data_IF_312254098059
#
_entry.id   IF_312254098059
#
_cell.length_a   1.000
_cell.length_b   1.000
_cell.length_c   1.000
_cell.angle_alpha   90.00
_cell.angle_beta   90.00
_cell.angle_gamma   90.00
#
_symmetry.space_group_name_H-M   'P 1'
#
loop_
_entity.id
_entity.type
_entity.pdbx_description
1 polymer ?
#
# COMPACT_ATOMS: atom_id res chain seq x y z
N UNK A 1 23.97 -69.35 -64.57
CA UNK A 1 22.68 -69.54 -65.65
C UNK A 1 21.90 -68.68 -64.68
N UNK A 2 21.18 -67.87 -65.79
CA UNK A 2 19.81 -67.08 -65.14
C UNK A 2 19.97 -66.45 -63.55
N UNK A 3 19.91 -64.63 -63.66
CA UNK A 3 19.13 -64.12 -63.09
C UNK A 3 17.83 -64.48 -61.83
N UNK A 4 17.65 -63.65 -61.33
CA UNK A 4 16.42 -62.64 -60.57
C UNK A 4 15.57 -63.68 -59.56
N UNK A 5 15.45 -62.90 -58.00
CA UNK A 5 14.47 -63.22 -57.33
C UNK A 5 14.35 -61.76 -57.04
N UNK A 6 13.08 -60.87 -56.92
CA UNK A 6 13.09 -59.84 -56.67
C UNK A 6 12.35 -59.79 -55.32
N UNK A 7 12.42 -58.57 -55.18
CA UNK A 7 11.44 -57.38 -54.02
C UNK A 7 11.32 -58.00 -52.71
N UNK A 8 11.81 -57.18 -51.63
CA UNK A 8 11.41 -56.97 -50.39
C UNK A 8 10.12 -55.88 -50.19
N UNK A 9 8.74 -55.77 -49.74
CA UNK A 9 8.38 -54.71 -49.67
C UNK A 9 8.45 -54.48 -48.30
N UNK A 10 9.00 -53.35 -47.89
CA UNK A 10 9.08 -52.62 -46.18
C UNK A 10 9.07 -51.75 -45.61
N UNK A 11 8.89 -50.54 -46.69
CA UNK A 11 9.28 -48.99 -46.29
C UNK A 11 8.51 -48.20 -46.12
N UNK A 12 7.01 -48.07 -47.04
CA UNK A 12 5.63 -47.90 -47.20
C UNK A 12 5.20 -47.76 -45.31
N UNK A 13 5.25 -48.85 -44.85
CA UNK A 13 4.04 -49.18 -43.55
C UNK A 13 4.18 -48.72 -42.71
N UNK A 14 5.95 -48.81 -42.08
CA UNK A 14 6.50 -48.11 -40.74
C UNK A 14 6.39 -46.67 -40.93
N UNK A 15 6.32 -45.65 -42.10
CA UNK A 15 6.46 -44.74 -42.45
C UNK A 15 4.81 -44.31 -41.86
N UNK A 16 4.28 -44.96 -42.29
CA UNK A 16 2.39 -44.61 -41.96
C UNK A 16 2.31 -44.85 -40.61
N UNK A 17 2.70 -45.88 -39.89
CA UNK A 17 2.46 -46.55 -38.47
C UNK A 17 3.43 -45.00 -37.69
N UNK A 18 4.32 -45.22 -37.90
CA UNK A 18 4.90 -43.66 -36.78
C UNK A 18 4.77 -42.53 -37.49
N UNK A 19 3.75 -42.00 -38.71
CA UNK A 19 3.22 -40.75 -38.76
C UNK A 19 1.87 -40.74 -37.62
N UNK A 20 1.15 -41.84 -38.05
CA UNK A 20 0.15 -42.41 -36.59
C UNK A 20 0.44 -42.31 -35.43
N UNK A 21 1.40 -42.89 -34.83
CA UNK A 21 1.85 -42.66 -33.53
C UNK A 21 2.04 -41.48 -33.08
N UNK A 22 2.76 -40.39 -34.29
CA UNK A 22 3.05 -39.26 -34.04
C UNK A 22 2.04 -37.94 -34.08
N UNK A 23 0.67 -38.11 -34.65
CA UNK A 23 -0.04 -37.61 -34.93
C UNK A 23 -1.20 -37.66 -33.54
N UNK A 24 -1.46 -38.78 -33.12
CA UNK A 24 -2.05 -39.56 -31.94
C UNK A 24 -1.32 -38.95 -30.33
N UNK A 25 -0.13 -38.67 -30.48
CA UNK A 25 0.52 -38.17 -29.37
C UNK A 25 0.72 -36.80 -29.22
N UNK A 26 0.45 -35.97 -30.36
CA UNK A 26 0.57 -34.44 -30.46
C UNK A 26 -0.97 -34.16 -30.13
N UNK A 27 -2.08 -34.89 -30.99
CA UNK A 27 -3.35 -34.80 -30.61
C UNK A 27 -3.49 -34.82 -28.89
N UNK A 28 -3.44 -35.57 -28.75
CA UNK A 28 -3.29 -35.98 -27.14
C UNK A 28 -3.01 -35.04 -26.44
N UNK A 29 -1.78 -34.46 -26.68
CA UNK A 29 -1.29 -33.17 -26.19
C UNK A 29 -1.85 -31.98 -25.82
N UNK A 30 -2.32 -31.91 -27.70
CA UNK A 30 -2.95 -30.57 -27.89
C UNK A 30 -4.30 -30.59 -26.93
N UNK A 31 -4.79 -31.78 -26.70
CA UNK A 31 -6.27 -31.96 -26.18
C UNK A 31 -5.91 -31.85 -24.82
N UNK A 32 -5.07 -32.16 -23.85
CA UNK A 32 -4.24 -32.10 -22.52
C UNK A 32 -4.25 -30.34 -22.63
N UNK A 33 -3.31 -29.60 -23.12
CA UNK A 33 -2.94 -28.36 -23.05
C UNK A 33 -4.80 -27.44 -22.96
N UNK A 34 -5.43 -28.10 -24.23
CA UNK A 34 -6.67 -27.61 -24.16
C UNK A 34 -7.72 -27.84 -23.21
N UNK A 35 -8.08 -28.21 -22.19
CA UNK A 35 -8.29 -29.05 -20.59
C UNK A 35 -7.66 -28.15 -20.16
N UNK A 36 -6.70 -28.55 -19.84
CA UNK A 36 -5.93 -27.22 -18.81
C UNK A 36 -5.96 -25.92 -19.05
N UNK A 37 -6.06 -25.49 -20.36
CA UNK A 37 -6.75 -23.91 -20.56
C UNK A 37 -8.09 -23.70 -20.11
N UNK A 38 -8.40 -24.75 -20.13
CA UNK A 38 -10.31 -24.97 -20.22
C UNK A 38 -10.29 -24.77 -19.20
N UNK A 39 -9.97 -25.73 -17.76
CA UNK A 39 -9.74 -25.61 -16.25
C UNK A 39 -8.84 -23.87 -15.63
N UNK A 40 -8.10 -23.32 -16.28
CA UNK A 40 -7.80 -21.91 -15.96
C UNK A 40 -8.68 -21.15 -16.32
N UNK A 41 -9.32 -21.02 -17.23
CA UNK A 41 -10.49 -20.22 -17.31
C UNK A 41 -11.58 -20.38 -17.10
N UNK A 42 -11.74 -21.73 -16.48
CA UNK A 42 -12.94 -21.85 -15.49
C UNK A 42 -12.41 -21.64 -14.17
N UNK A 43 -11.28 -21.14 -13.70
CA UNK A 43 -10.90 -21.30 -12.24
C UNK A 43 -10.40 -19.89 -12.08
N UNK A 44 -10.41 -18.70 -13.10
CA UNK A 44 -10.35 -17.60 -13.48
C UNK A 44 -12.17 -16.89 -13.29
N UNK A 45 -12.48 -18.07 -14.35
CA UNK A 45 -13.98 -17.40 -14.11
C UNK A 45 -15.16 -18.19 -12.47
N UNK A 46 -14.20 -19.03 -12.05
CA UNK A 46 -14.75 -19.28 -10.69
C UNK A 46 -14.08 -18.47 -9.56
N UNK A 47 -13.17 -17.78 -9.73
CA UNK A 47 -12.96 -16.67 -8.52
C UNK A 47 -12.87 -15.43 -9.02
N UNK A 48 -14.33 -15.42 -9.53
CA UNK A 48 -15.15 -14.31 -9.71
C UNK A 48 -15.69 -14.36 -8.32
N UNK A 49 -15.11 -14.21 -7.24
CA UNK A 49 -15.33 -13.67 -5.90
C UNK A 49 -14.43 -12.34 -5.78
N UNK A 50 -15.15 -11.12 -5.15
CA UNK A 50 -16.08 -10.66 -5.90
C UNK A 50 -15.99 -9.03 -6.02
N UNK A 51 -16.07 -8.98 -7.16
CA UNK A 51 -15.48 -7.70 -8.08
C UNK A 51 -16.58 -6.72 -7.98
N UNK A 52 -17.86 -7.80 -7.91
CA UNK A 52 -18.85 -6.83 -7.10
C UNK A 52 -19.62 -7.04 -5.80
N UNK A 53 -18.90 -7.58 -5.53
CA UNK A 53 -19.25 -7.19 -3.22
C UNK A 53 -17.85 -6.32 -3.06
N UNK A 54 -16.79 -5.76 -4.24
CA UNK A 54 -15.92 -5.25 -3.54
C UNK A 54 -16.19 -3.79 -4.12
N UNK A 55 -17.08 -3.80 -5.41
CA UNK A 55 -18.14 -2.83 -5.94
C UNK A 55 -18.80 -2.48 -4.67
N UNK A 56 -19.50 -3.32 -4.16
CA UNK A 56 -20.69 -2.61 -2.48
C UNK A 56 -19.74 -2.41 -1.63
N UNK A 57 -19.05 -2.85 -1.53
CA UNK A 57 -18.11 -2.52 -0.30
C UNK A 57 -17.19 -1.00 -0.52
N UNK A 58 -16.90 -0.95 -1.89
CA UNK A 58 -15.85 0.24 -2.23
C UNK A 58 -17.33 1.14 -2.46
N UNK A 59 -18.52 1.22 -2.64
CA UNK A 59 -19.56 2.20 -3.28
C UNK A 59 -19.99 2.65 -1.45
N UNK A 60 -19.22 2.52 -0.38
CA UNK A 60 -19.36 3.49 0.65
C UNK A 60 -18.47 3.84 0.90
N UNK A 61 -17.05 3.62 0.51
CA UNK A 61 -15.67 5.09 0.28
C UNK A 61 -16.12 5.92 -0.94
N UNK A 62 -17.02 7.14 -0.01
CA UNK A 62 -17.02 8.23 -1.13
C UNK A 62 -15.71 8.05 -1.45
N UNK A 63 -14.67 8.09 -2.41
CA UNK A 63 -13.20 8.10 -3.02
C UNK A 63 -12.85 9.40 -3.34
N UNK A 64 -13.21 10.02 -1.71
CA UNK A 64 -12.51 11.82 -1.38
C UNK A 64 -11.57 11.46 -1.60
N UNK A 65 -10.43 12.49 -2.41
CA UNK A 65 -9.39 13.06 -2.51
C UNK A 65 -8.48 12.67 -1.44
N UNK A 66 -7.09 12.01 -1.58
CA UNK A 66 -6.85 12.57 -0.30
C UNK A 66 -5.35 13.74 -0.61
N UNK A 67 -5.73 15.07 0.02
CA UNK A 67 -4.81 15.85 -0.41
C UNK A 67 -3.63 16.06 0.42
N UNK A 68 -3.41 14.77 1.16
CA UNK A 68 -1.64 14.30 1.48
C UNK A 68 -1.00 13.39 0.68
N UNK A 69 -1.98 12.92 -0.07
CA UNK A 69 -1.35 12.11 -0.90
C UNK A 69 0.06 12.69 -1.77
N UNK A 70 1.42 11.69 -1.92
CA UNK A 70 2.74 11.83 -2.33
C UNK A 70 2.49 12.12 -4.03
N UNK A 71 1.43 10.59 -4.32
CA UNK A 71 1.39 10.76 -5.65
C UNK A 71 0.24 11.99 -6.17
N UNK A 72 -0.30 12.64 -5.84
CA UNK A 72 -0.75 13.85 -5.91
C UNK A 72 -0.26 15.05 -5.68
N UNK A 73 1.17 14.95 -5.07
CA UNK A 73 2.20 16.10 -5.33
C UNK A 73 2.28 16.49 -3.47
N UNK A 74 1.47 15.59 -2.96
CA UNK A 74 1.91 16.38 -1.49
C UNK A 74 3.47 16.17 -0.77
N UNK A 75 4.22 16.95 -0.12
CA UNK A 75 5.54 16.84 0.59
C UNK A 75 5.64 16.65 1.77
N UNK A 76 6.47 16.27 2.41
CA UNK A 76 7.11 16.26 3.59
C UNK A 76 7.74 17.42 3.62
N UNK A 77 7.70 18.82 4.56
CA UNK A 77 8.04 20.04 4.59
C UNK A 77 9.50 19.98 5.72
N UNK A 78 9.28 19.76 6.86
CA UNK A 78 9.92 19.80 8.03
C UNK A 78 9.81 18.65 8.94
N UNK A 79 10.76 17.95 9.95
CA UNK A 79 10.06 17.10 11.05
C UNK A 79 10.76 17.92 11.97
N UNK A 80 10.52 17.76 13.45
CA UNK A 80 11.33 18.14 14.76
C UNK A 80 11.28 16.61 15.35
N UNK A 81 12.10 15.80 15.18
CA UNK A 81 11.91 14.56 16.11
C UNK A 81 13.47 13.98 16.11
N UNK A 82 13.48 13.02 16.75
CA UNK A 82 14.33 11.45 16.51
C UNK A 82 14.25 10.62 15.64
N UNK A 83 15.37 10.16 14.85
CA UNK A 83 14.79 8.79 14.46
C UNK A 83 15.40 7.85 15.33
N UNK A 84 14.21 6.74 14.82
CA UNK A 84 14.62 5.38 15.64
C UNK A 84 16.38 5.12 15.84
N UNK A 85 16.88 5.17 14.67
CA UNK A 85 18.11 4.62 15.13
C UNK A 85 19.05 5.83 14.87
N UNK A 86 19.52 6.34 15.67
CA UNK A 86 21.13 7.34 15.87
C UNK A 86 21.36 7.37 14.54
N UNK A 87 21.54 8.50 13.75
CA UNK A 87 22.43 8.57 12.26
C UNK A 87 24.37 8.41 13.06
N UNK A 88 24.48 7.87 12.41
CA UNK A 88 26.43 8.25 12.49
C UNK A 88 26.61 9.46 11.96
N UNK A 89 27.86 10.30 11.88
CA UNK A 89 28.13 11.37 11.92
C UNK A 89 27.80 11.68 10.58
N UNK A 90 28.49 11.11 9.40
CA UNK A 90 28.13 11.04 7.74
C UNK A 90 26.74 11.09 7.60
N UNK A 91 26.10 10.29 8.00
CA UNK A 91 24.45 10.03 7.51
C UNK A 91 24.02 11.51 8.53
N UNK A 92 24.32 11.37 9.60
CA UNK A 92 24.13 13.19 10.03
C UNK A 92 24.11 14.08 8.94
N UNK A 93 25.39 14.63 8.54
CA UNK A 93 26.08 15.66 7.55
C UNK A 93 25.14 15.40 6.31
N UNK A 94 24.73 14.29 6.25
CA UNK A 94 23.94 14.24 4.70
C UNK A 94 22.92 14.22 4.57
N UNK A 95 21.92 14.39 5.79
CA UNK A 95 20.41 14.80 6.24
C UNK A 95 19.78 14.00 5.88
N UNK A 96 20.53 12.47 6.21
CA UNK A 96 19.74 10.73 6.34
C UNK A 96 19.49 10.49 7.25
N UNK A 97 18.69 11.03 8.43
CA UNK A 97 18.56 11.15 9.30
C UNK A 97 17.34 10.00 9.47
N UNK A 98 16.26 10.01 8.69
CA UNK A 98 15.25 9.19 8.41
C UNK A 98 14.99 7.87 7.62
N UNK A 99 16.58 7.77 6.95
CA UNK A 99 16.28 6.99 5.72
C UNK A 99 16.40 5.23 5.99
N UNK A 100 16.22 4.67 7.09
CA UNK A 100 15.08 3.61 7.27
C UNK A 100 13.59 3.35 7.34
N UNK A 101 12.96 4.85 8.09
CA UNK A 101 12.10 4.89 8.03
C UNK A 101 11.37 6.29 7.40
N UNK A 102 11.62 6.72 6.51
CA UNK A 102 11.44 7.88 5.62
C UNK A 102 10.07 8.46 6.66
N UNK A 103 10.16 9.80 6.17
CA UNK A 103 9.33 10.42 6.33
C UNK A 103 7.92 10.53 5.47
N UNK A 104 8.52 10.80 4.01
CA UNK A 104 7.12 10.52 3.08
C UNK A 104 6.63 9.04 3.08
N UNK A 105 7.03 7.99 3.80
CA UNK A 105 6.02 7.01 4.05
C UNK A 105 4.60 7.14 4.76
N UNK A 106 4.51 7.87 5.34
CA UNK A 106 3.31 8.50 6.01
C UNK A 106 2.29 9.11 4.76
N UNK A 107 2.77 9.48 3.53
CA UNK A 107 2.26 9.73 2.34
C UNK A 107 1.83 9.14 1.39
N UNK A 108 2.46 7.45 1.17
CA UNK A 108 2.39 7.05 0.53
C UNK A 108 1.12 6.04 0.62
N UNK A 109 0.42 4.94 -0.35
CA UNK A 109 -0.45 4.32 -0.16
C UNK A 109 -0.03 2.99 0.50
N UNK A 110 1.24 2.65 0.21
CA UNK A 110 1.85 1.53 0.89
C UNK A 110 2.05 1.23 2.23
N UNK A 111 1.07 0.05 3.12
CA UNK A 111 0.90 -0.12 3.69
C UNK A 111 1.52 -1.71 4.28
N UNK A 112 2.94 -2.08 3.45
CA UNK A 112 3.19 -3.50 4.16
C UNK A 112 4.00 -3.11 5.45
N UNK A 113 4.45 -4.05 6.30
CA UNK A 113 4.96 -4.08 7.48
C UNK A 113 6.35 -3.33 7.69
N UNK A 114 6.88 -2.80 8.20
CA UNK A 114 8.17 -1.79 8.18
C UNK A 114 7.58 -0.44 7.38
N UNK A 115 6.73 -0.37 6.15
CA UNK A 115 6.66 0.53 5.55
C UNK A 115 5.64 1.69 6.23
N UNK A 116 7.00 2.82 7.06
CA UNK A 116 5.85 3.55 8.05
C UNK A 116 6.95 4.73 8.49
N UNK A 117 6.45 5.96 8.82
CA UNK A 117 7.36 6.82 9.40
C UNK A 117 7.37 6.60 10.66
N UNK A 118 8.83 6.37 10.78
CA UNK A 118 9.09 6.04 12.13
C UNK A 118 9.83 7.12 12.77
N UNK A 119 9.82 7.42 13.93
CA UNK A 119 10.05 8.37 15.44
C UNK A 119 10.53 7.76 16.80
N UNK A 120 11.75 8.34 17.51
CA UNK A 120 11.99 7.35 18.16
C UNK A 120 10.88 8.36 19.61
N UNK A 121 10.79 7.46 20.28
CA UNK A 121 10.16 7.96 21.33
C UNK A 121 8.17 8.08 21.14
N UNK A 122 7.64 8.80 21.79
CA UNK A 122 6.12 8.92 21.09
C UNK A 122 5.72 10.38 20.93
N UNK A 123 7.07 11.51 20.36
CA UNK A 123 6.34 12.72 20.54
C UNK A 123 7.37 13.08 18.89
N UNK A 124 6.56 13.63 17.75
CA UNK A 124 7.30 14.10 16.69
C UNK A 124 6.22 15.63 16.27
N UNK A 125 7.02 16.35 15.73
CA UNK A 125 6.06 17.55 14.67
C UNK A 125 6.58 17.72 13.11
N UNK A 126 5.89 17.11 12.86
CA UNK A 126 5.68 17.03 11.27
C UNK A 126 5.09 18.34 10.34
N UNK A 127 5.26 18.66 9.38
CA UNK A 127 4.85 20.03 8.94
C UNK A 127 4.71 19.16 7.39
N UNK A 128 3.58 19.56 6.59
CA UNK A 128 3.51 18.44 4.92
C UNK A 128 2.80 19.82 4.85
N UNK A 129 3.38 19.70 3.55
CA UNK A 129 2.63 20.61 2.07
C UNK A 129 1.31 19.45 1.49
N UNK A 130 0.05 19.65 1.39
CA UNK A 130 -0.72 19.20 0.30
C UNK A 130 -0.84 19.30 -0.84
N UNK A 131 -1.44 18.75 -2.14
CA UNK A 131 -1.23 19.04 -2.89
C UNK A 131 -1.67 20.24 -3.46
N UNK A 132 -3.05 20.09 -2.92
CA UNK A 132 -4.01 21.76 -3.27
C UNK A 132 -4.47 22.87 -1.89
N UNK A 133 -4.14 23.73 -1.52
CA UNK A 133 -5.04 24.47 -0.65
C UNK A 133 -6.69 23.69 -0.76
N UNK A 134 -7.48 23.73 0.42
CA UNK A 134 -8.35 23.11 0.18
C UNK A 134 -8.86 23.57 1.63
N UNK A 135 -10.55 23.45 1.53
CA UNK A 135 -11.34 23.51 2.96
C UNK A 135 -11.58 22.46 3.58
N UNK A 136 -10.25 21.92 4.75
CA UNK A 136 -10.12 20.77 5.24
C UNK A 136 -11.58 20.49 5.87
N UNK A 137 -12.08 19.47 5.71
CA UNK A 137 -13.44 19.18 6.89
C UNK A 137 -13.37 17.62 7.12
N UNK A 138 -12.28 16.72 7.07
CA UNK A 138 -11.85 16.03 7.48
C UNK A 138 -9.92 15.00 7.92
N UNK A 139 -9.53 14.96 8.58
CA UNK A 139 -8.34 14.35 8.75
C UNK A 139 -8.12 12.97 8.91
N UNK A 140 -7.41 12.06 8.84
CA UNK A 140 -7.34 10.51 9.49
C UNK A 140 -5.79 10.25 9.48
N UNK A 141 -5.94 8.97 9.91
CA UNK A 141 -4.68 8.29 10.34
C UNK A 141 -4.98 6.86 9.81
N UNK A 142 -4.11 5.82 9.12
CA UNK A 142 -4.35 4.51 9.24
C UNK A 142 -3.27 4.02 9.93
N UNK A 143 -3.23 3.16 10.43
CA UNK A 143 -2.61 1.78 10.84
C UNK A 143 -2.39 0.68 10.68
N UNK A 144 -1.72 -0.31 10.27
CA UNK A 144 -1.56 -1.61 10.25
C UNK A 144 -1.96 -2.57 11.28
N UNK A 145 -2.89 -3.61 10.71
CA UNK A 145 -3.46 -4.39 11.96
C UNK A 145 -2.34 -5.07 13.06
N UNK A 146 -2.68 -5.27 13.99
CA UNK A 146 -1.93 -6.35 14.83
C UNK A 146 -1.73 -7.65 14.15
N UNK A 147 -2.70 -8.52 12.90
CA UNK A 147 -2.63 -9.67 12.54
C UNK A 147 -1.34 -10.01 11.64
N UNK A 148 -1.02 -8.79 11.15
CA UNK A 148 0.10 -8.14 9.86
C UNK A 148 0.96 -7.80 10.54
N UNK A 149 1.49 -8.29 11.83
CA UNK A 149 2.73 -6.98 12.91
C UNK A 149 3.31 -8.60 13.46
N UNK A 150 4.55 -9.06 13.28
CA UNK A 150 5.32 -9.71 14.07
C UNK A 150 5.78 -9.41 15.44
N UNK A 151 4.66 -9.64 16.85
CA UNK A 151 4.99 -9.03 17.49
C UNK A 151 4.51 -7.70 18.10
N UNK A 152 4.89 -6.86 18.87
CA UNK A 152 4.47 -5.65 20.16
C UNK A 152 3.79 -4.23 18.99
N UNK A 153 4.38 -4.28 17.77
CA UNK A 153 4.70 -3.10 16.75
C UNK A 153 3.20 -2.61 16.99
N UNK A 154 2.23 -3.29 17.15
CA UNK A 154 0.52 -2.38 17.48
C UNK A 154 0.52 -1.25 18.14
N UNK A 155 1.67 -1.25 19.21
CA UNK A 155 1.24 -0.29 20.76
C UNK A 155 2.30 0.73 19.86
N UNK A 156 2.95 0.71 18.57
CA UNK A 156 3.41 1.87 18.37
C UNK A 156 2.73 2.87 17.28
N UNK A 157 1.75 2.69 17.38
CA UNK A 157 0.86 3.51 16.62
C UNK A 157 0.69 4.89 17.76
N UNK A 158 0.20 5.56 16.45
CA UNK A 158 0.03 7.03 17.47
C UNK A 158 -1.11 7.27 18.19
N UNK A 159 -1.22 7.81 19.21
CA UNK A 159 -2.44 7.78 19.91
C UNK A 159 -2.76 9.51 19.68
N UNK A 160 -2.54 10.25 21.00
CA UNK A 160 -2.80 11.48 20.82
C UNK A 160 -1.73 12.73 19.82
N UNK A 161 -2.88 13.26 19.04
CA UNK A 161 -2.21 13.73 17.95
C UNK A 161 -3.23 15.40 17.92
N UNK A 162 -2.51 16.47 17.38
CA UNK A 162 -2.67 17.60 16.90
C UNK A 162 -2.55 18.06 15.96
N UNK A 163 -3.86 19.05 15.11
CA UNK A 163 -3.12 19.30 13.61
C UNK A 163 -3.73 20.61 13.78
N UNK A 164 -2.81 21.71 13.47
CA UNK A 164 -2.69 23.10 13.08
C UNK A 164 -2.86 23.40 11.14
N UNK A 165 -3.42 24.19 11.11
CA UNK A 165 -3.48 24.94 9.64
C UNK A 165 -2.02 26.19 9.80
N UNK A 166 -0.81 25.88 9.26
CA UNK A 166 -0.14 27.42 9.26
C UNK A 166 -0.27 28.42 8.22
N UNK A 167 -0.55 29.03 8.59
CA UNK A 167 -0.77 30.47 7.89
C UNK A 167 0.57 31.77 8.00
N UNK A 168 0.09 32.68 7.18
CA UNK A 168 1.34 33.30 7.63
C UNK A 168 1.40 34.58 8.69
N UNK A 169 -0.14 34.86 9.52
CA UNK A 169 -0.40 35.74 10.51
C UNK A 169 -0.25 34.58 11.83
N UNK A 170 -0.69 33.89 11.87
CA UNK A 170 -1.05 32.50 12.95
C UNK A 170 -1.56 31.35 12.49
N UNK A 171 -0.85 30.30 13.10
CA UNK A 171 -1.11 28.95 13.28
C UNK A 171 -2.98 28.69 13.77
N UNK A 172 -3.72 28.08 12.86
CA UNK A 172 -4.81 27.56 13.29
C UNK A 172 -4.89 26.07 14.11
N UNK A 173 -5.75 26.02 15.19
CA UNK A 173 -5.66 24.47 15.72
C UNK A 173 -6.75 24.32 14.78
N UNK A 174 -6.63 22.81 14.04
CA UNK A 174 -7.44 22.15 13.10
C UNK A 174 -8.83 21.64 14.29
N UNK A 175 -7.88 20.81 15.30
CA UNK A 175 -8.02 20.39 16.27
C UNK A 175 -7.17 19.22 17.15
N UNK A 176 -7.78 18.51 18.39
CA UNK A 176 -6.68 17.75 18.80
C UNK A 176 -7.62 16.06 18.90
N UNK A 177 -7.15 15.09 18.72
CA UNK A 177 -7.49 14.12 18.25
C UNK A 177 -6.62 13.00 18.52
N UNK A 178 -7.38 11.81 18.97
CA UNK A 178 -7.19 10.52 19.70
C UNK A 178 -7.87 9.12 18.45
N UNK A 179 -6.80 8.87 17.93
CA UNK A 179 -6.42 7.56 17.24
C UNK A 179 -6.64 6.29 18.28
N UNK A 180 -7.46 5.44 18.21
CA UNK A 180 -7.67 4.11 18.82
C UNK A 180 -6.93 2.86 17.92
N UNK A 181 -6.61 1.71 18.80
CA UNK A 181 -5.20 0.69 18.75
C UNK A 181 -6.63 -0.12 18.60
N UNK A 182 -7.30 -0.20 17.52
CA UNK A 182 -8.32 -1.22 17.74
C UNK A 182 -8.01 -2.16 16.45
N UNK A 183 -7.87 -3.50 16.07
CA UNK A 183 -7.56 -4.40 14.90
C UNK A 183 -8.88 -4.32 14.32
N UNK A 184 -10.55 -4.08 14.24
CA UNK A 184 -11.40 -3.91 13.46
C UNK A 184 -11.15 -2.07 12.86
N UNK A 185 -10.75 -1.47 13.11
CA UNK A 185 -10.71 -0.20 12.25
C UNK A 185 -9.04 0.45 12.46
N UNK A 186 -8.50 -0.19 11.66
CA UNK A 186 -6.88 0.48 10.88
C UNK A 186 -7.30 2.12 10.25
N UNK A 187 -8.86 2.30 9.68
CA UNK A 187 -8.59 3.82 9.29
C UNK A 187 -9.38 4.44 10.19
N UNK A 188 -8.65 5.86 10.80
CA UNK A 188 -9.93 6.51 11.83
C UNK A 188 -9.93 7.63 10.92
N UNK A 189 -10.51 8.22 10.48
CA UNK A 189 -11.24 9.81 10.29
C UNK A 189 -11.60 10.72 11.45
N UNK A 190 -11.54 11.71 11.32
CA UNK A 190 -11.65 12.42 12.63
C UNK A 190 -12.20 14.02 11.45
N UNK A 191 -13.35 14.31 11.85
CA UNK A 191 -14.03 15.48 11.22
C UNK A 191 -13.41 16.97 11.72
N UNK A 192 -13.45 18.08 10.98
CA UNK A 192 -13.14 19.27 11.04
C UNK A 192 -14.39 20.07 11.36
N UNK A 193 -14.50 21.10 12.04
CA UNK A 193 -16.02 21.89 12.09
C UNK A 193 -15.34 23.09 11.37
N UNK A 194 -16.28 23.72 10.50
CA UNK A 194 -16.27 24.41 9.31
C UNK A 194 -14.53 25.45 9.14
N UNK A 195 -13.45 24.69 8.40
CA UNK A 195 -12.71 25.51 8.38
C UNK A 195 -13.15 27.19 7.47
N UNK A 196 -12.82 27.76 7.98
CA UNK A 196 -13.39 29.26 7.12
C UNK A 196 -12.25 29.92 5.95
N UNK A 197 -11.01 28.79 5.79
CA UNK A 197 -9.73 29.18 4.44
C UNK A 197 -9.54 27.89 4.21
N UNK A 198 -8.76 28.29 2.68
CA UNK A 198 -8.04 27.07 3.01
C UNK A 198 -6.74 26.84 2.83
N UNK A 199 -6.64 25.93 3.38
CA UNK A 199 -4.96 25.58 3.35
C UNK A 199 -4.42 24.47 3.07
N UNK A 200 -3.02 24.53 2.90
CA UNK A 200 -2.14 23.45 2.64
C UNK A 200 -0.90 23.27 3.02
N UNK A 201 -0.83 24.14 3.79
CA UNK A 201 0.37 23.89 5.41
C UNK A 201 0.03 22.90 6.23
N UNK A 202 0.23 22.15 6.69
CA UNK A 202 -0.56 21.41 7.90
C UNK A 202 0.69 21.19 8.98
N UNK A 203 0.43 21.48 10.37
CA UNK A 203 1.64 20.90 10.91
C UNK A 203 0.90 19.46 12.38
N UNK A 204 1.03 18.50 12.02
CA UNK A 204 0.67 17.32 12.70
C UNK A 204 2.33 17.06 14.07
N UNK A 205 1.46 17.50 15.36
CA UNK A 205 2.05 17.52 16.82
C UNK A 205 1.45 16.19 16.90
N UNK A 206 2.54 15.01 16.77
CA UNK A 206 2.29 13.91 17.72
C UNK A 206 2.79 13.39 18.90
N UNK A 207 1.80 13.24 20.35
CA UNK A 207 2.28 13.79 21.21
C UNK A 207 2.32 12.54 22.44
N UNK A 208 1.75 11.05 22.06
CA UNK A 208 2.16 9.97 22.54
C UNK A 208 1.68 8.75 21.67
N UNK A 209 2.20 7.52 22.01
CA UNK A 209 1.43 6.16 21.26
C UNK A 209 0.45 5.43 21.94
N UNK A 210 0.77 4.33 21.81
CA UNK A 210 -0.34 3.04 22.29
C UNK A 210 0.62 2.27 23.09
N UNK A 211 1.96 2.97 24.05
CA UNK A 211 3.06 2.27 25.03
C UNK A 211 3.94 2.21 24.65
N UNK A 212 4.16 1.84 23.29
CA UNK A 212 5.68 1.38 22.64
C UNK A 212 6.40 1.96 23.44
N UNK A 213 7.96 1.36 24.00
CA UNK A 213 8.62 2.36 24.34
C UNK A 213 9.73 2.73 23.93
N UNK A 214 9.73 2.20 22.32
CA UNK A 214 11.14 2.99 21.84
C UNK A 214 10.55 3.86 20.63
N UNK A 215 9.58 3.47 20.04
CA UNK A 215 8.89 4.29 19.08
C UNK A 215 7.92 4.83 18.64
N UNK A 216 6.99 5.54 17.84
CA UNK A 216 6.16 5.57 17.10
C UNK A 216 6.32 5.54 15.78
N UNK A 217 5.47 4.57 15.39
CA UNK A 217 5.49 4.60 13.54
C UNK A 217 3.89 4.78 12.85
N UNK A 218 3.68 6.07 12.06
CA UNK A 218 2.89 6.89 11.19
C UNK A 218 2.61 6.07 10.12
N UNK A 219 1.44 5.20 9.68
CA UNK A 219 2.07 4.56 8.53
C UNK A 219 1.04 5.45 7.26
N UNK A 220 0.00 5.78 7.51
CA UNK A 220 -0.52 7.22 6.60
C UNK A 220 -1.71 8.00 6.96
N UNK A 221 -1.19 9.07 6.41
CA UNK A 221 -1.97 10.09 6.87
C UNK A 221 -3.02 10.54 5.54
N UNK A 222 -4.31 10.84 5.94
CA UNK A 222 -5.26 11.39 4.97
C UNK A 222 -6.16 12.70 5.68
N UNK A 223 -5.95 13.60 4.07
CA UNK A 223 -6.56 15.19 4.55
C UNK A 223 -7.82 15.08 3.33
N UNK A 224 -8.86 15.03 3.93
CA UNK A 224 -9.62 15.65 2.85
C UNK A 224 -10.32 16.92 3.07
N UNK A 225 -10.58 17.43 1.93
CA UNK A 225 -11.33 18.58 2.10
C UNK A 225 -12.25 18.98 0.49
N UNK A 226 -12.66 20.21 0.45
CA UNK A 226 -13.63 21.02 -0.70
C UNK A 226 -12.94 21.82 -1.21
N UNK A 227 -12.34 21.95 -2.67
CA UNK A 227 -12.17 23.12 -3.37
C UNK A 227 -12.99 24.67 -3.34
#
# INVERSE_FOLDING_TARGET
MAQVVSAKPGTQTESRFLSEIIENAVKKCVTSVWDDLYAIKKAMKAQQYPFIALSKSLSRIEERVNYASEDLGAKVISIEGQPVCPPNFLKRLLGMEFETNPPVQMLKTDMEAGNCFAFRNDSAIVTIKLSEPVLIDQIGLEHISKKHTPGEDSTAAPKDFAVFAISENRDELLGKFRYGNDQNKLRQTFAIIQPIKKYDLLRFHFNSNHGHPRYTCVYRIFVHGRM
#
